data_IF_318785772249
#
_entry.id   IF_318785772249
#
_cell.length_a   1.000
_cell.length_b   1.000
_cell.length_c   1.000
_cell.angle_alpha   90.00
_cell.angle_beta   90.00
_cell.angle_gamma   90.00
#
_symmetry.space_group_name_H-M   'P 1'
#
loop_
_entity.id
_entity.type
_entity.pdbx_description
1 polymer ?
#
# COMPACT_ATOMS: atom_id res chain seq x y z
N UNK A 1 25.53 -16.79 -16.22
CA UNK A 1 25.57 -16.10 -17.51
C UNK A 1 25.14 -16.17 -18.58
N UNK A 2 23.54 -15.93 -19.17
CA UNK A 2 23.37 -16.94 -20.33
C UNK A 2 23.81 -15.52 -21.28
N UNK A 3 24.22 -15.89 -22.25
CA UNK A 3 24.88 -15.40 -23.11
C UNK A 3 23.98 -14.92 -23.76
N UNK A 4 22.98 -13.79 -24.03
CA UNK A 4 21.85 -13.16 -25.50
C UNK A 4 22.71 -13.06 -26.66
N UNK A 5 22.98 -13.54 -27.38
CA UNK A 5 23.30 -12.91 -29.00
C UNK A 5 22.99 -11.71 -29.15
N UNK A 6 24.39 -10.93 -29.97
CA UNK A 6 24.11 -9.67 -30.14
C UNK A 6 22.83 -9.25 -31.10
N UNK A 7 22.50 -8.35 -30.86
CA UNK A 7 20.62 -7.43 -31.40
C UNK A 7 21.24 -6.97 -32.90
N UNK A 8 22.17 -7.55 -33.66
CA UNK A 8 22.59 -7.26 -35.21
C UNK A 8 22.70 -8.30 -36.08
N UNK A 9 21.37 -8.72 -36.53
CA UNK A 9 21.18 -9.32 -38.15
C UNK A 9 20.31 -9.65 -37.85
N UNK A 10 19.24 -9.28 -38.26
CA UNK A 10 17.79 -9.98 -37.84
C UNK A 10 16.95 -8.78 -38.70
N UNK A 11 16.81 -9.67 -40.27
CA UNK A 11 16.03 -8.29 -41.37
C UNK A 11 14.77 -7.87 -40.85
N UNK A 12 13.75 -8.42 -39.88
CA UNK A 12 13.13 -7.97 -39.39
C UNK A 12 12.53 -8.04 -37.80
N UNK A 13 13.44 -7.26 -36.65
CA UNK A 13 13.16 -8.31 -35.24
C UNK A 13 11.98 -8.01 -34.74
N UNK A 14 10.87 -7.79 -35.38
CA UNK A 14 9.60 -8.56 -35.20
C UNK A 14 8.83 -9.41 -36.11
N UNK A 15 9.10 -9.47 -36.84
CA UNK A 15 9.02 -10.95 -37.68
C UNK A 15 8.79 -12.07 -36.30
N UNK A 16 9.51 -12.68 -35.72
CA UNK A 16 9.84 -13.46 -34.72
C UNK A 16 9.07 -13.24 -33.78
N UNK A 17 8.61 -12.51 -33.36
CA UNK A 17 8.49 -11.84 -31.85
C UNK A 17 6.84 -11.37 -31.71
N UNK A 18 6.80 -11.24 -32.79
CA UNK A 18 4.90 -10.56 -32.85
C UNK A 18 4.43 -11.23 -33.85
N UNK A 19 3.05 -11.65 -33.32
CA UNK A 19 1.92 -12.54 -33.94
C UNK A 19 0.87 -11.46 -34.99
N UNK A 20 1.95 -11.28 -36.00
CA UNK A 20 1.61 -10.16 -36.94
C UNK A 20 0.46 -10.42 -38.25
N UNK A 21 -0.46 -11.67 -37.97
CA UNK A 21 -1.18 -12.65 -38.68
C UNK A 21 -2.48 -12.35 -37.53
N UNK A 22 -2.32 -12.31 -36.26
CA UNK A 22 -3.66 -12.22 -35.44
C UNK A 22 -3.44 -10.80 -35.15
N UNK A 23 -2.64 -9.95 -34.97
CA UNK A 23 -2.72 -8.72 -34.73
C UNK A 23 -3.14 -8.27 -36.25
N UNK A 24 -2.79 -8.49 -37.76
CA UNK A 24 -3.84 -8.23 -38.62
C UNK A 24 -5.66 -8.89 -38.82
N UNK A 25 -5.89 -9.77 -38.13
CA UNK A 25 -7.01 -10.12 -37.97
C UNK A 25 -7.48 -9.24 -36.92
N UNK A 26 -7.03 -8.62 -35.73
CA UNK A 26 -7.85 -8.02 -34.73
C UNK A 26 -7.94 -6.74 -35.36
N UNK A 27 -7.47 -6.14 -36.65
CA UNK A 27 -7.00 -4.90 -37.10
C UNK A 27 -8.00 -4.87 -38.36
N UNK A 28 -8.31 -5.98 -38.90
CA UNK A 28 -9.35 -5.77 -39.92
C UNK A 28 -10.99 -5.97 -39.29
N UNK A 29 -10.98 -6.98 -38.23
CA UNK A 29 -11.94 -6.93 -37.05
C UNK A 29 -12.78 -5.43 -36.80
N UNK A 30 -11.56 -4.81 -36.00
CA UNK A 30 -11.75 -3.06 -35.50
C UNK A 30 -12.15 -1.83 -37.01
N UNK A 31 -11.55 -2.21 -37.92
CA UNK A 31 -11.42 -1.62 -39.22
C UNK A 31 -12.82 -2.12 -40.10
N UNK A 32 -13.52 -3.10 -39.48
CA UNK A 32 -14.79 -3.78 -40.42
C UNK A 32 -16.02 -2.45 -41.07
N UNK A 33 -16.09 -1.97 -39.90
CA UNK A 33 -17.15 -0.76 -39.75
C UNK A 33 -16.74 0.50 -41.16
N UNK A 34 -15.58 0.07 -41.50
CA UNK A 34 -14.95 1.43 -42.25
C UNK A 34 -13.50 2.01 -41.64
N UNK A 35 -12.66 2.64 -42.71
CA UNK A 35 -11.16 3.24 -41.91
C UNK A 35 -12.01 4.50 -41.66
N UNK A 36 -11.94 5.26 -40.58
CA UNK A 36 -11.90 6.61 -40.40
C UNK A 36 -11.23 7.37 -41.44
N UNK A 37 -12.01 8.32 -42.48
CA UNK A 37 -11.20 9.47 -43.30
C UNK A 37 -10.95 10.58 -42.74
N UNK A 38 -9.62 10.36 -41.59
CA UNK A 38 -9.32 11.39 -41.58
C UNK A 38 -8.80 12.65 -42.16
N UNK A 39 -7.82 12.23 -43.45
CA UNK A 39 -7.79 13.08 -44.47
C UNK A 39 -8.56 13.99 -44.93
N UNK A 40 -9.91 13.39 -45.15
CA UNK A 40 -11.13 13.99 -45.50
C UNK A 40 -12.23 15.25 -44.65
N UNK A 41 -12.10 14.09 -43.16
CA UNK A 41 -12.96 14.79 -42.49
C UNK A 41 -12.13 15.13 -40.75
N UNK A 42 -11.30 15.73 -41.24
CA UNK A 42 -9.82 16.38 -39.99
C UNK A 42 -10.33 16.53 -39.00
N UNK A 43 -11.61 17.16 -38.66
CA UNK A 43 -12.93 17.72 -37.39
C UNK A 43 -13.48 17.16 -36.99
N UNK A 44 -14.41 16.14 -37.63
CA UNK A 44 -15.09 14.67 -37.08
C UNK A 44 -14.10 13.98 -36.77
N UNK A 45 -13.14 13.83 -37.03
CA UNK A 45 -12.42 12.55 -36.07
C UNK A 45 -11.97 13.44 -35.14
N UNK A 46 -11.34 14.83 -34.70
CA UNK A 46 -11.07 15.32 -33.81
C UNK A 46 -12.24 15.65 -32.93
N UNK A 47 -13.32 15.63 -33.13
CA UNK A 47 -14.31 15.38 -32.30
C UNK A 47 -14.94 14.05 -32.04
N UNK A 48 -14.74 12.96 -32.19
CA UNK A 48 -14.93 11.86 -32.23
C UNK A 48 -13.81 11.10 -31.52
N UNK A 49 -12.71 11.79 -31.17
CA UNK A 49 -11.16 11.70 -30.28
C UNK A 49 -11.71 12.54 -29.24
N UNK A 50 -12.16 13.39 -29.48
CA UNK A 50 -12.86 13.66 -28.13
C UNK A 50 -13.69 13.40 -27.14
N UNK A 51 -15.09 13.21 -28.13
CA UNK A 51 -15.64 12.45 -27.31
C UNK A 51 -14.96 11.25 -26.79
N UNK A 52 -14.66 10.40 -27.01
CA UNK A 52 -14.06 9.51 -26.52
C UNK A 52 -13.36 8.94 -25.36
N UNK A 53 -12.22 10.11 -25.25
CA UNK A 53 -11.94 10.80 -24.34
C UNK A 53 -12.42 11.20 -23.10
N UNK A 54 -13.54 12.06 -23.54
CA UNK A 54 -14.32 12.60 -22.36
C UNK A 54 -15.16 10.91 -21.49
N UNK A 55 -15.55 9.94 -22.71
CA UNK A 55 -16.38 8.77 -22.28
C UNK A 55 -15.25 7.80 -21.39
N UNK A 56 -14.16 7.67 -22.14
CA UNK A 56 -13.37 6.95 -20.89
C UNK A 56 -13.02 7.72 -19.88
N UNK A 57 -12.83 9.19 -19.79
CA UNK A 57 -12.74 10.09 -18.45
C UNK A 57 -13.74 9.84 -17.81
N UNK A 58 -15.51 9.96 -17.81
CA UNK A 58 -15.80 9.61 -17.20
C UNK A 58 -16.07 8.27 -16.72
N UNK A 59 -16.05 7.26 -17.19
CA UNK A 59 -15.85 5.65 -16.74
C UNK A 59 -15.13 5.75 -15.71
N UNK A 60 -13.85 6.33 -15.93
CA UNK A 60 -12.37 6.31 -15.14
C UNK A 60 -12.80 7.44 -13.40
N UNK A 61 -13.46 8.33 -13.76
CA UNK A 61 -14.29 9.27 -13.11
C UNK A 61 -14.93 8.25 -11.71
N UNK A 62 -15.92 7.60 -12.27
CA UNK A 62 -16.79 6.45 -11.71
C UNK A 62 -16.07 5.57 -11.28
N UNK A 63 -15.35 4.95 -11.49
CA UNK A 63 -14.42 3.85 -11.02
C UNK A 63 -13.58 4.95 -10.31
N UNK A 64 -13.09 5.67 -10.24
CA UNK A 64 -12.16 6.47 -9.15
C UNK A 64 -13.23 6.76 -7.58
N UNK A 65 -14.54 6.69 -7.69
CA UNK A 65 -15.08 6.97 -6.59
C UNK A 65 -15.72 5.66 -6.32
N UNK A 66 -15.56 4.44 -6.84
CA UNK A 66 -16.05 3.27 -6.34
C UNK A 66 -14.71 2.87 -5.24
N UNK A 67 -13.00 3.23 -5.85
CA UNK A 67 -12.11 2.66 -4.92
C UNK A 67 -11.59 3.54 -3.69
N UNK A 68 -12.52 4.67 -3.35
CA UNK A 68 -12.33 5.13 -1.91
C UNK A 68 -12.39 4.90 -0.94
N UNK A 69 -11.41 4.63 -0.36
CA UNK A 69 -11.96 3.84 0.79
C UNK A 69 -12.61 4.50 2.00
N UNK A 70 -13.28 3.31 3.12
CA UNK A 70 -14.20 3.84 3.77
C UNK A 70 -13.44 4.76 4.76
N UNK A 71 -14.03 5.50 5.23
CA UNK A 71 -14.00 6.84 6.33
C UNK A 71 -12.53 7.82 5.99
N UNK A 72 -12.50 7.52 4.12
CA UNK A 72 -11.41 7.87 4.00
C UNK A 72 -11.04 9.84 4.23
N UNK A 73 -11.90 10.63 4.51
CA UNK A 73 -12.27 11.88 5.20
C UNK A 73 -10.85 12.08 6.66
N UNK A 74 -11.70 11.09 7.32
CA UNK A 74 -11.41 10.95 8.82
C UNK A 74 -9.60 10.46 8.39
N UNK A 75 -9.41 9.90 7.75
CA UNK A 75 -8.30 9.39 7.35
C UNK A 75 -7.18 10.54 6.92
N UNK A 76 -7.62 11.14 6.33
CA UNK A 76 -6.80 12.90 6.00
C UNK A 76 -6.97 14.05 7.19
N UNK A 77 -7.79 13.99 8.33
CA UNK A 77 -7.61 14.88 8.69
C UNK A 77 -6.86 15.37 9.83
N UNK A 78 -5.85 15.45 9.46
CA UNK A 78 -4.30 15.84 10.04
C UNK A 78 -4.56 16.09 11.65
N UNK A 79 -5.76 17.50 12.04
CA UNK A 79 -5.84 18.25 13.12
C UNK A 79 -6.58 16.74 14.19
N UNK A 80 -6.61 15.63 13.51
CA UNK A 80 -7.56 15.34 14.00
C UNK A 80 -6.61 13.30 14.72
N UNK A 81 -5.13 13.44 14.21
CA UNK A 81 -4.76 12.40 14.05
C UNK A 81 -2.84 13.46 13.90
N UNK A 82 -2.65 13.74 14.61
CA UNK A 82 -1.10 14.93 14.83
C UNK A 82 -1.51 14.77 16.18
N UNK A 83 -1.98 13.53 17.12
CA UNK A 83 -1.87 13.92 18.56
C UNK A 83 -0.98 12.55 19.32
N UNK A 84 -0.39 13.24 20.60
CA UNK A 84 0.58 12.47 21.11
C UNK A 84 1.80 12.15 20.40
N UNK A 85 3.05 13.46 20.18
CA UNK A 85 3.93 12.87 19.37
C UNK A 85 4.96 11.94 20.58
N UNK A 86 6.09 11.17 19.70
CA UNK A 86 6.79 10.36 20.07
C UNK A 86 7.98 10.65 19.67
N UNK A 87 8.97 10.97 19.72
CA UNK A 87 10.49 10.72 18.85
C UNK A 87 11.12 9.24 18.68
N UNK A 88 11.10 9.31 17.57
CA UNK A 88 11.45 7.64 16.67
C UNK A 88 12.89 6.60 18.30
N UNK A 89 13.60 8.07 18.61
CA UNK A 89 14.55 7.38 19.68
C UNK A 89 13.67 6.88 20.85
N UNK A 90 13.29 7.59 21.39
CA UNK A 90 12.03 7.94 22.23
C UNK A 90 11.26 6.33 22.28
N UNK A 91 10.63 5.68 20.70
CA UNK A 91 10.30 5.00 21.10
C UNK A 91 10.81 3.30 20.67
N UNK A 92 11.83 3.48 20.21
CA UNK A 92 12.73 2.32 20.16
C UNK A 92 13.20 1.91 21.58
N UNK A 93 13.70 3.41 22.63
CA UNK A 93 14.25 2.97 23.89
C UNK A 93 13.26 2.33 24.78
N UNK A 94 11.95 2.84 24.49
CA UNK A 94 10.55 2.17 25.01
C UNK A 94 10.60 1.03 24.68
N UNK A 95 10.36 0.10 23.40
CA UNK A 95 10.40 -1.07 23.38
C UNK A 95 11.34 -1.49 23.81
N UNK A 96 12.54 -1.04 23.89
CA UNK A 96 13.65 -2.05 24.34
C UNK A 96 13.65 -2.38 25.78
N UNK A 97 13.28 -1.15 26.87
CA UNK A 97 12.79 -1.10 28.11
C UNK A 97 11.76 -1.85 28.49
N UNK A 98 11.14 -2.46 27.76
CA UNK A 98 10.13 -3.73 27.96
C UNK A 98 10.40 -4.73 27.54
N UNK A 99 11.94 -5.09 26.89
CA UNK A 99 12.49 -6.20 26.46
C UNK A 99 12.51 -6.45 25.39
N UNK A 100 11.71 -5.95 24.16
CA UNK A 100 11.49 -6.07 22.36
C UNK A 100 13.28 -5.88 22.51
N UNK A 101 13.59 -7.38 21.64
CA UNK A 101 14.96 -7.42 21.34
C UNK A 101 14.77 -6.43 19.50
N UNK A 102 15.20 -5.24 19.53
CA UNK A 102 14.61 -4.72 18.25
C UNK A 102 15.78 -3.83 17.73
N UNK A 103 16.13 -3.53 16.65
CA UNK A 103 16.72 -2.14 15.90
C UNK A 103 16.17 -1.60 14.69
N UNK A 104 16.97 -0.66 14.35
CA UNK A 104 16.75 0.36 13.30
C UNK A 104 17.80 0.58 12.45
N UNK A 105 17.59 0.04 10.46
CA UNK A 105 17.96 0.35 9.93
C UNK A 105 17.92 1.64 8.95
N UNK A 106 18.67 2.46 8.48
CA UNK A 106 18.51 3.34 7.31
C UNK A 106 17.87 2.05 5.88
N UNK A 107 16.43 2.53 5.07
CA UNK A 107 16.06 1.93 4.83
C UNK A 107 16.61 3.35 2.95
N UNK A 108 17.06 3.75 3.26
CA UNK A 108 17.32 4.33 1.75
C UNK A 108 16.31 5.08 1.43
N UNK A 109 15.16 5.69 2.13
CA UNK A 109 14.59 6.05 1.76
C UNK A 109 13.52 7.66 1.96
N UNK A 110 13.72 8.80 0.73
CA UNK A 110 13.65 9.68 1.30
C UNK A 110 11.79 9.64 1.22
N UNK A 111 11.22 10.93 1.57
CA UNK A 111 11.62 11.52 3.11
C UNK A 111 12.39 10.50 4.82
N UNK A 112 12.84 11.11 5.40
CA UNK A 112 13.52 10.29 6.45
C UNK A 112 12.54 9.58 7.42
N UNK A 113 12.72 8.62 6.86
CA UNK A 113 12.21 7.18 7.70
C UNK A 113 13.46 5.77 7.85
N UNK A 114 13.46 5.27 8.74
CA UNK A 114 14.24 3.82 9.14
C UNK A 114 13.28 2.50 9.10
N UNK A 115 14.24 1.13 8.97
CA UNK A 115 12.96 0.33 9.02
C UNK A 115 13.12 0.05 10.52
N UNK A 116 12.54 -0.84 11.19
CA UNK A 116 12.21 -1.54 12.22
C UNK A 116 12.73 -2.76 12.21
N UNK A 117 13.42 -3.24 12.76
CA UNK A 117 13.42 -4.87 12.95
C UNK A 117 13.15 -5.32 14.26
N UNK A 118 12.73 -6.45 14.21
CA UNK A 118 12.64 -7.31 16.03
C UNK A 118 12.29 -8.78 15.78
N UNK A 119 12.89 -9.09 17.04
CA UNK A 119 12.96 -10.60 17.38
C UNK A 119 11.89 -11.30 17.47
N UNK A 120 11.30 -12.21 17.24
CA UNK A 120 10.28 -12.72 17.89
C UNK A 120 10.55 -13.40 19.19
N UNK A 121 9.18 -13.50 19.96
CA UNK A 121 9.61 -13.53 21.90
C UNK A 121 10.41 -15.27 21.63
N UNK A 122 11.40 -15.24 22.84
CA UNK A 122 11.76 -16.59 22.64
C UNK A 122 12.79 -17.27 21.73
N UNK A 123 12.95 -16.21 20.14
CA UNK A 123 13.55 -16.88 19.17
C UNK A 123 14.77 -16.04 19.12
N UNK A 124 15.81 -16.27 18.59
CA UNK A 124 16.62 -15.69 17.20
C UNK A 124 16.12 -15.24 15.92
N UNK A 125 14.74 -15.61 15.52
CA UNK A 125 14.09 -15.20 14.38
C UNK A 125 13.68 -13.42 14.08
N UNK A 126 14.76 -12.95 13.43
CA UNK A 126 14.40 -11.53 13.13
C UNK A 126 13.32 -11.52 12.38
N UNK A 127 12.14 -10.56 12.18
CA UNK A 127 11.19 -10.08 11.23
C UNK A 127 11.14 -8.44 10.79
N UNK A 128 11.42 -8.62 9.73
CA UNK A 128 10.78 -7.23 8.96
C UNK A 128 9.33 -6.38 9.93
N UNK A 129 9.26 -5.39 10.50
CA UNK A 129 8.20 -5.01 11.08
C UNK A 129 7.54 -3.95 9.86
N UNK A 130 8.05 -2.47 10.27
CA UNK A 130 7.56 -2.01 9.23
C UNK A 130 9.16 -0.36 9.69
N UNK A 131 8.76 0.82 8.34
CA UNK A 131 9.28 1.90 8.84
C UNK A 131 8.61 2.88 9.85
N UNK A 132 9.33 3.45 10.10
CA UNK A 132 9.63 4.33 11.47
C UNK A 132 9.57 5.89 10.77
N UNK A 133 8.87 6.79 10.82
CA UNK A 133 9.01 8.52 10.99
C UNK A 133 9.95 9.29 11.80
N UNK A 134 10.63 9.89 10.73
CA UNK A 134 12.07 10.77 11.62
C UNK A 134 12.08 11.85 11.78
N UNK A 135 12.12 12.59 12.23
CA UNK A 135 12.80 12.28 13.89
C UNK A 135 11.62 11.72 14.73
N UNK A 136 10.15 11.79 14.71
CA UNK A 136 9.30 11.80 15.41
C UNK A 136 7.93 10.99 14.54
N UNK A 137 6.93 10.47 14.90
CA UNK A 137 5.68 9.91 14.85
C UNK A 137 4.65 10.89 15.91
N UNK A 138 3.48 10.77 15.00
CA UNK A 138 2.45 11.09 15.88
C UNK A 138 1.47 9.86 15.98
N UNK A 139 0.66 10.09 16.76
CA UNK A 139 -0.42 8.55 17.23
C UNK A 139 -0.77 7.77 15.70
N UNK A 140 -1.11 8.58 15.36
CA UNK A 140 -2.25 7.84 14.20
C UNK A 140 -1.53 8.12 12.27
N UNK A 141 -1.87 7.73 11.80
CA UNK A 141 -1.31 7.82 10.23
C UNK A 141 -2.30 8.44 9.82
N UNK A 142 -1.60 9.46 8.86
CA UNK A 142 -2.10 10.18 7.94
C UNK A 142 -2.06 9.90 6.50
N UNK A 143 -3.38 9.54 5.53
CA UNK A 143 -3.37 9.36 4.78
C UNK A 143 -2.53 10.13 3.31
N UNK A 144 -2.05 10.09 2.67
CA UNK A 144 -1.89 10.85 1.27
C UNK A 144 -2.61 10.52 0.07
N UNK A 145 -3.07 10.98 -0.53
CA UNK A 145 -4.37 10.96 -1.92
C UNK A 145 -3.20 11.27 -3.32
N UNK A 146 -3.82 10.64 -4.46
CA UNK A 146 -3.29 10.70 -5.30
C UNK A 146 -3.45 12.10 -6.17
N UNK A 147 -3.61 12.28 -7.08
CA UNK A 147 -4.59 13.06 -8.03
C UNK A 147 -5.85 12.97 -8.22
N UNK A 148 -6.57 11.52 -7.86
CA UNK A 148 -7.80 11.31 -8.26
C UNK A 148 -8.50 11.38 -6.80
N UNK A 149 -7.66 11.69 -5.80
CA UNK A 149 -7.77 11.12 -4.75
C UNK A 149 -8.41 10.27 -4.05
N UNK A 150 -7.42 9.50 -4.67
CA UNK A 150 -7.63 7.41 -4.34
C UNK A 150 -6.07 7.78 -2.98
N UNK A 151 -6.53 6.92 -2.16
CA UNK A 151 -5.00 6.57 -1.63
C UNK A 151 -4.31 5.95 -1.90
N UNK A 152 -3.10 7.00 -2.46
CA UNK A 152 -1.58 6.50 -2.76
C UNK A 152 -0.27 6.38 -1.33
N UNK A 153 -0.28 5.89 -0.30
CA UNK A 153 0.48 5.55 0.97
C UNK A 153 0.07 7.15 1.77
N UNK A 154 1.13 6.68 2.67
CA UNK A 154 0.65 7.78 4.06
C UNK A 154 1.53 8.98 3.74
N UNK A 155 1.18 10.12 3.93
CA UNK A 155 1.55 11.09 4.21
C UNK A 155 2.73 11.00 5.53
N UNK A 156 2.13 10.83 6.91
CA UNK A 156 2.80 10.17 7.97
C UNK A 156 2.48 9.16 8.49
N UNK A 157 3.34 8.27 8.81
CA UNK A 157 3.31 7.03 9.71
C UNK A 157 2.86 7.51 11.28
N UNK A 158 1.72 6.92 11.48
CA UNK A 158 1.56 6.91 13.29
C UNK A 158 2.42 5.90 13.80
N UNK A 159 2.72 5.90 15.25
CA UNK A 159 2.97 4.87 16.00
C UNK A 159 2.05 3.70 16.46
N UNK A 160 0.56 3.79 16.47
CA UNK A 160 -0.18 3.12 16.61
C UNK A 160 -0.18 1.77 15.67
N UNK A 161 0.51 2.47 14.15
CA UNK A 161 0.71 1.74 12.78
C UNK A 161 1.80 0.62 13.24
N UNK A 162 2.68 1.22 13.76
CA UNK A 162 3.73 0.48 13.97
C UNK A 162 3.62 -0.55 15.08
N UNK A 163 2.82 -0.25 16.41
CA UNK A 163 2.37 -1.00 17.23
C UNK A 163 1.00 -2.24 16.63
N UNK A 164 0.41 -1.64 15.82
CA UNK A 164 -0.36 -2.87 15.16
C UNK A 164 0.48 -3.71 14.47
N UNK A 165 1.27 -3.60 13.93
CA UNK A 165 2.54 -4.36 13.15
C UNK A 165 3.54 -5.80 13.88
N UNK A 166 3.98 -4.83 15.24
CA UNK A 166 4.53 -5.76 15.96
C UNK A 166 3.39 -6.53 16.65
N UNK A 167 2.52 -6.08 17.07
CA UNK A 167 1.03 -7.74 17.75
C UNK A 167 1.17 -8.13 16.83
N UNK A 168 0.67 -7.90 15.37
CA UNK A 168 0.18 -8.74 13.97
C UNK A 168 1.45 -9.88 13.35
N UNK A 169 2.77 -9.16 14.00
CA UNK A 169 3.99 -10.32 13.63
C UNK A 169 4.13 -11.33 14.67
N UNK A 170 3.82 -10.88 15.93
CA UNK A 170 4.01 -11.63 17.19
C UNK A 170 4.70 -11.47 17.70
N UNK A 171 5.60 -10.00 17.62
CA UNK A 171 6.92 -9.46 18.28
C UNK A 171 6.14 -9.22 19.92
N UNK A 172 5.33 -8.95 20.12
CA UNK A 172 4.37 -7.98 21.07
C UNK A 172 3.06 -8.78 21.25
N UNK A 173 1.92 -9.18 22.80
CA UNK A 173 0.61 -9.27 22.70
C UNK A 173 0.01 -8.00 22.53
N UNK A 174 -0.98 -7.85 22.49
CA UNK A 174 -2.29 -6.62 22.58
C UNK A 174 -1.93 -6.23 23.98
N UNK A 175 -1.61 -6.75 24.62
CA UNK A 175 -1.79 -6.21 26.37
C UNK A 175 -0.30 -5.70 26.59
N UNK A 176 0.69 -6.33 26.34
CA UNK A 176 1.95 -5.97 26.46
C UNK A 176 2.01 -5.10 25.68
N UNK A 177 1.61 -4.23 24.62
CA UNK A 177 1.11 -3.26 23.70
C UNK A 177 0.94 -1.78 24.49
N UNK A 178 -0.73 -2.45 25.12
CA UNK A 178 -0.91 -1.44 25.81
C UNK A 178 -0.64 -1.20 27.08
N UNK A 179 0.80 -2.34 27.66
CA UNK A 179 1.75 -1.76 28.81
C UNK A 179 2.32 -0.88 28.19
N UNK A 180 2.80 -1.17 27.37
CA UNK A 180 3.86 -0.55 26.71
C UNK A 180 3.49 1.04 26.92
N UNK A 181 2.08 1.15 25.46
CA UNK A 181 2.00 2.37 24.88
C UNK A 181 0.49 3.05 25.48
N UNK A 182 0.25 2.60 26.45
CA UNK A 182 -1.37 2.44 27.15
C UNK A 182 -2.45 2.30 25.84
N UNK A 183 -3.75 2.40 26.77
CA UNK A 183 -4.94 1.80 25.78
C UNK A 183 -5.20 3.12 24.77
N UNK A 184 -5.66 3.11 23.29
CA UNK A 184 -6.10 4.29 22.91
C UNK A 184 -7.61 4.42 23.53
N UNK A 185 -8.21 6.08 23.37
CA UNK A 185 -8.81 7.00 23.63
C UNK A 185 -9.97 6.39 22.71
N UNK A 186 -11.28 5.75 23.66
CA UNK A 186 -12.20 5.62 22.59
C UNK A 186 -12.79 6.38 21.90
N UNK A 187 -12.97 6.60 20.56
CA UNK A 187 -13.59 7.64 19.63
C UNK A 187 -13.14 7.34 18.03
N UNK A 188 -13.77 8.04 16.96
CA UNK A 188 -13.64 7.66 15.72
C UNK A 188 -12.65 7.52 14.88
N UNK A 189 -11.24 8.30 15.80
CA UNK A 189 -10.01 8.19 14.97
C UNK A 189 -9.31 6.67 15.46
N UNK A 190 -9.83 6.02 16.65
CA UNK A 190 -9.14 5.11 17.42
C UNK A 190 -10.04 3.20 16.70
N UNK A 191 -10.78 4.29 16.24
CA UNK A 191 -12.37 2.94 15.37
C UNK A 191 -11.45 1.94 14.76
N UNK A 192 -10.75 2.59 13.60
CA UNK A 192 -9.81 1.70 12.53
C UNK A 192 -8.71 0.93 13.45
N UNK A 193 -8.21 1.42 14.32
CA UNK A 193 -6.93 0.21 15.31
C UNK A 193 -7.81 -1.03 16.40
N UNK A 194 -8.83 -0.48 17.05
CA UNK A 194 -9.48 -1.19 17.43
C UNK A 194 -10.03 -2.31 16.92
N UNK A 195 -10.82 -2.24 15.32
CA UNK A 195 -11.35 -3.11 14.80
C UNK A 195 -10.07 -4.12 14.16
N UNK A 196 -8.94 -3.61 14.00
CA UNK A 196 -7.46 -4.41 13.22
C UNK A 196 -6.95 -5.12 14.70
N UNK A 197 -7.16 -4.50 16.32
CA UNK A 197 -6.48 -5.33 17.25
C UNK A 197 -7.75 -6.73 17.16
N UNK A 198 -8.89 -6.19 17.34
CA UNK A 198 -10.16 -7.21 17.36
C UNK A 198 -9.65 -8.28 16.30
N UNK A 199 -9.74 -8.27 14.89
CA UNK A 199 -9.11 -9.31 13.99
C UNK A 199 -7.91 -10.12 14.14
N UNK A 200 -6.94 -9.47 14.67
CA UNK A 200 -5.54 -9.88 15.17
C UNK A 200 -5.86 -10.85 16.34
N UNK A 201 -6.97 -10.65 17.36
CA UNK A 201 -7.75 -11.66 17.88
C UNK A 201 -7.35 -12.91 18.15
N UNK A 202 -8.87 -12.61 16.70
CA UNK A 202 -9.72 -13.96 16.43
C UNK A 202 -9.52 -14.73 15.37
N UNK A 203 -8.31 -14.03 14.48
CA UNK A 203 -7.70 -14.98 13.63
C UNK A 203 -6.62 -15.64 14.39
N UNK A 204 -6.06 -15.51 15.76
CA UNK A 204 -5.09 -16.32 16.57
C UNK A 204 -6.41 -17.45 16.78
N UNK A 205 -7.15 -17.10 17.35
CA UNK A 205 -8.52 -18.36 17.69
C UNK A 205 -8.24 -19.23 16.75
N UNK A 206 -8.78 -18.84 15.62
CA UNK A 206 -8.82 -19.84 14.29
C UNK A 206 -8.31 -20.94 14.29
N UNK A 207 -6.89 -20.14 13.91
CA UNK A 207 -5.50 -20.64 13.71
C UNK A 207 -5.41 -21.93 15.12
N UNK A 208 -5.94 -21.43 16.06
CA UNK A 208 -5.26 -22.82 17.22
C UNK A 208 -6.37 -23.74 17.32
N UNK A 209 -7.70 -23.18 16.41
CA UNK A 209 -8.67 -24.15 16.55
C UNK A 209 -8.48 -25.11 15.44
N UNK A 210 -8.23 -24.33 14.05
CA UNK A 210 -7.21 -25.34 13.13
C UNK A 210 -6.47 -26.43 13.29
N UNK A 211 -5.29 -26.08 14.03
CA UNK A 211 -4.42 -27.01 14.85
C UNK A 211 -4.68 -27.56 15.69
N UNK A 212 -6.08 -27.66 16.57
CA UNK A 212 -6.53 -28.57 17.66
C UNK A 212 -7.31 -29.92 16.96
N UNK A 213 -7.62 -28.58 15.61
CA UNK A 213 -8.66 -30.27 14.66
C UNK A 213 -8.16 -31.17 14.16
N UNK A 214 -6.69 -30.78 13.65
CA UNK A 214 -5.59 -31.70 12.39
C UNK A 214 -5.14 -32.57 13.43
N UNK A 215 -5.35 -32.85 14.50
CA UNK A 215 -5.01 -33.89 15.91
C UNK A 215 -6.17 -35.01 15.86
#
# INVERSE_FOLDING_TARGET
MANMPPLQNVSNPWEGRHDLKTTQETIKKLLAGGTPNWVKWPKDYKSMAQEALLSDRETSEIMARQYKMEDQELLLNEVARKVNPIRTRDFVDKLRRYGVKCYTIDNGFPPATVALWAFKPGTDHVVPVCYLQVPAMYEWSVLRLDKRGLPSGEAFRGWRTVESQLVEKGVISEARANEIFGRPVDGEVSRRFRRNMHWFRNRRNLQHQLEQTEI
#
